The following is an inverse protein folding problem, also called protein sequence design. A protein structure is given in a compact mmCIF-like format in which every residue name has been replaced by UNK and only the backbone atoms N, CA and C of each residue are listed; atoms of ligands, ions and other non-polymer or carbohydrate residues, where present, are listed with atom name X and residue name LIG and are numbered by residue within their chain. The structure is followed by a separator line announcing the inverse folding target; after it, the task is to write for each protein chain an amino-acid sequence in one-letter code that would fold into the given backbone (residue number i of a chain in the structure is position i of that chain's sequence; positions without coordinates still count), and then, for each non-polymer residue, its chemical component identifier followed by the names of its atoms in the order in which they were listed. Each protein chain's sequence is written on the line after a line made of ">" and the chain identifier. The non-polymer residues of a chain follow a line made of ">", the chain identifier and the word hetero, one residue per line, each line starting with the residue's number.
data_IF_947949031904
#
_entry.id   IF_947949031904
#
_cell.length_a   1.000
_cell.length_b   1.000
_cell.length_c   1.000
_cell.angle_alpha   90.00
_cell.angle_beta   90.00
_cell.angle_gamma   90.00
#
_symmetry.space_group_name_H-M   'P 1'
#
loop_
_entity.id
_entity.type
_entity.pdbx_description
1 polymer ?
#
# COMPACT_ATOMS: atom_id res chain seq x y z
N UNK A 1 20.22 -14.72 -35.18
CA UNK A 1 18.71 -14.78 -35.03
C UNK A 1 18.41 -16.55 -34.79
N UNK A 2 19.05 -17.16 -35.41
CA UNK A 2 18.85 -18.82 -35.01
C UNK A 2 18.89 -19.39 -33.84
N UNK A 3 19.74 -18.74 -32.91
CA UNK A 3 20.52 -19.26 -31.52
C UNK A 3 19.50 -18.89 -30.12
N UNK A 4 18.72 -17.89 -30.56
CA UNK A 4 17.38 -18.05 -29.10
C UNK A 4 16.43 -18.93 -29.20
N UNK A 5 15.79 -19.23 -30.54
CA UNK A 5 15.19 -19.96 -30.80
C UNK A 5 15.05 -21.55 -30.34
N UNK A 6 16.42 -21.70 -30.21
CA UNK A 6 17.10 -23.29 -30.24
C UNK A 6 17.12 -23.15 -28.87
N UNK A 7 17.46 -22.61 -28.01
CA UNK A 7 17.32 -22.13 -26.57
C UNK A 7 16.04 -21.93 -25.44
N UNK A 8 15.22 -21.68 -26.20
CA UNK A 8 13.92 -21.60 -25.43
C UNK A 8 13.43 -22.98 -26.11
N UNK A 9 13.63 -23.62 -26.85
CA UNK A 9 13.28 -24.99 -27.18
C UNK A 9 14.53 -26.41 -26.12
N UNK A 10 15.09 -25.74 -26.20
CA UNK A 10 16.01 -26.72 -25.51
C UNK A 10 15.97 -26.53 -23.87
N UNK A 11 14.88 -25.50 -23.70
CA UNK A 11 14.41 -25.32 -22.12
C UNK A 11 13.26 -25.92 -21.92
N UNK A 12 12.37 -25.84 -23.08
CA UNK A 12 11.01 -26.55 -23.24
C UNK A 12 11.01 -27.81 -23.42
N UNK A 13 12.21 -28.54 -24.02
CA UNK A 13 11.75 -29.98 -23.80
C UNK A 13 12.60 -30.60 -22.82
N UNK A 14 13.85 -30.56 -22.16
CA UNK A 14 14.01 -30.86 -20.83
C UNK A 14 12.61 -30.51 -19.89
N UNK A 15 12.08 -29.56 -19.87
CA UNK A 15 10.93 -29.66 -18.81
C UNK A 15 9.35 -30.62 -19.17
N UNK A 16 9.30 -31.10 -20.09
CA UNK A 16 8.42 -32.07 -20.44
C UNK A 16 8.82 -33.40 -19.88
N UNK A 17 10.27 -33.36 -20.65
CA UNK A 17 10.61 -34.57 -19.60
C UNK A 17 10.54 -34.91 -17.70
N UNK A 18 10.44 -33.62 -17.05
CA UNK A 18 10.16 -33.52 -16.10
C UNK A 18 9.03 -33.94 -15.46
N UNK A 19 8.02 -33.81 -16.30
CA UNK A 19 6.52 -33.83 -15.47
C UNK A 19 6.18 -35.31 -15.99
N UNK A 20 6.75 -36.34 -15.98
CA UNK A 20 6.31 -37.66 -16.57
C UNK A 20 6.90 -38.77 -15.60
N UNK A 21 7.52 -38.43 -14.18
CA UNK A 21 7.94 -39.14 -12.89
C UNK A 21 7.38 -38.73 -11.84
N UNK A 22 6.08 -39.10 -11.70
CA UNK A 22 5.10 -39.16 -10.69
C UNK A 22 3.92 -40.20 -10.58
N UNK A 23 4.54 -41.80 -10.43
CA UNK A 23 3.41 -42.32 -10.08
C UNK A 23 3.39 -42.48 -8.37
N UNK A 24 1.82 -42.72 -8.50
CA UNK A 24 1.13 -43.16 -7.23
C UNK A 24 1.21 -42.32 -5.82
N UNK A 25 0.11 -40.98 -5.83
CA UNK A 25 -0.69 -41.47 -4.55
C UNK A 25 -1.68 -40.36 -4.83
N UNK A 26 -2.68 -40.41 -4.88
CA UNK A 26 -4.12 -39.64 -4.61
C UNK A 26 -3.61 -38.31 -4.17
N UNK A 27 -3.12 -37.35 -4.10
CA UNK A 27 -2.79 -36.32 -3.82
C UNK A 27 -3.52 -35.05 -4.51
N UNK A 28 -4.52 -34.31 -3.54
CA UNK A 28 -5.26 -33.88 -3.64
C UNK A 28 -4.55 -32.45 -4.89
N UNK A 29 -5.15 -31.39 -5.55
CA UNK A 29 -4.63 -30.89 -6.08
C UNK A 29 -5.40 -29.53 -5.25
N UNK A 30 -4.29 -28.41 -4.59
CA UNK A 30 -4.92 -26.97 -4.10
C UNK A 30 -5.57 -26.25 -5.27
N UNK A 31 -6.75 -25.71 -5.01
CA UNK A 31 -7.54 -24.62 -5.60
C UNK A 31 -7.10 -23.31 -5.52
N UNK A 32 -6.27 -22.10 -5.58
CA UNK A 32 -6.09 -21.11 -5.66
C UNK A 32 -6.78 -19.71 -6.75
N UNK A 33 -7.41 -19.03 -6.19
CA UNK A 33 -8.15 -17.95 -6.30
C UNK A 33 -7.39 -16.74 -6.59
N UNK A 34 -7.02 -15.73 -7.60
CA UNK A 34 -6.42 -14.70 -7.67
C UNK A 34 -7.55 -13.76 -8.86
N UNK A 35 -7.39 -12.27 -7.88
CA UNK A 35 -7.93 -11.50 -8.73
C UNK A 35 -6.39 -11.06 -9.24
N UNK A 36 -6.61 -10.75 -10.79
CA UNK A 36 -5.62 -10.28 -11.36
C UNK A 36 -5.60 -8.54 -11.36
N UNK A 37 -4.75 -7.75 -10.99
CA UNK A 37 -4.51 -6.60 -11.10
C UNK A 37 -3.24 -6.18 -12.27
N UNK A 38 -3.38 -5.44 -13.25
CA UNK A 38 -2.61 -5.10 -13.91
C UNK A 38 -1.89 -3.45 -13.88
N UNK A 39 -0.95 -3.35 -13.09
CA UNK A 39 -0.46 -1.81 -12.67
C UNK A 39 0.54 -1.56 -13.65
N UNK A 40 1.23 -2.47 -14.54
CA UNK A 40 1.83 -1.94 -15.53
C UNK A 40 1.42 -1.40 -16.32
N UNK A 41 1.50 -0.18 -16.77
CA UNK A 41 1.37 0.40 -18.14
C UNK A 41 1.58 -0.18 -19.64
N UNK A 42 2.59 -0.62 -19.99
CA UNK A 42 2.94 -1.35 -21.01
C UNK A 42 2.73 -2.68 -21.32
N UNK A 43 2.36 -3.09 -19.71
CA UNK A 43 1.95 -4.67 -19.63
C UNK A 43 -0.21 -4.28 -20.16
N UNK A 44 -0.68 -3.05 -19.53
CA UNK A 44 -1.72 -2.89 -20.16
C UNK A 44 -2.31 -2.82 -21.74
N UNK A 45 -1.83 -2.03 -22.60
CA UNK A 45 -1.44 -1.77 -23.82
C UNK A 45 -1.76 -2.51 -24.84
N UNK A 46 -0.81 -3.97 -24.44
CA UNK A 46 -0.21 -4.59 -25.46
C UNK A 46 -0.44 -6.25 -25.19
N UNK A 47 -1.81 -6.57 -24.17
CA UNK A 47 -2.02 -7.51 -23.37
C UNK A 47 -3.86 -7.80 -23.15
N UNK A 48 -4.28 -8.75 -23.67
CA UNK A 48 -5.82 -9.07 -23.54
C UNK A 48 -6.01 -9.54 -22.01
N UNK A 49 -5.42 -9.31 -21.59
CA UNK A 49 -6.17 -9.77 -20.22
C UNK A 49 -6.94 -8.37 -19.23
N UNK A 50 -7.90 -8.80 -19.16
CA UNK A 50 -8.92 -7.99 -18.05
C UNK A 50 -8.44 -7.49 -17.11
N UNK A 51 -7.95 -6.56 -16.52
CA UNK A 51 -7.97 -6.02 -15.32
C UNK A 51 -9.11 -6.31 -14.45
N UNK A 52 -8.88 -6.76 -13.27
CA UNK A 52 -10.00 -7.11 -12.10
C UNK A 52 -10.49 -8.37 -12.66
N UNK A 53 -9.63 -9.76 -13.54
CA UNK A 53 -10.23 -10.81 -13.48
C UNK A 53 -10.12 -11.88 -12.74
N UNK A 54 -10.92 -12.93 -12.11
CA UNK A 54 -10.73 -13.47 -11.18
C UNK A 54 -10.10 -15.06 -11.40
N UNK A 55 -9.14 -15.72 -11.72
CA UNK A 55 -8.32 -17.01 -12.08
C UNK A 55 -8.36 -17.72 -10.98
N UNK A 56 -8.54 -18.89 -11.44
CA UNK A 56 -8.38 -20.24 -10.74
C UNK A 56 -7.53 -21.05 -11.33
N UNK A 57 -6.04 -21.32 -10.47
CA UNK A 57 -4.68 -21.96 -10.73
C UNK A 57 -5.12 -23.38 -9.73
N UNK A 58 -4.82 -24.73 -10.32
CA UNK A 58 -4.87 -26.03 -9.58
C UNK A 58 -3.41 -26.07 -9.51
N UNK A 59 -2.48 -26.16 -7.79
CA UNK A 59 -1.27 -26.42 -7.47
C UNK A 59 -1.06 -27.64 -7.24
N UNK A 60 -0.61 -28.54 -7.79
CA UNK A 60 0.18 -29.93 -7.01
C UNK A 60 0.45 -29.60 -5.78
N UNK A 61 0.19 -30.43 -4.95
CA UNK A 61 0.79 -30.38 -3.61
C UNK A 61 2.54 -30.53 -3.10
N UNK A 62 3.48 -30.92 -4.37
CA UNK A 62 4.73 -30.78 -3.97
C UNK A 62 5.13 -29.94 -5.33
N UNK A 63 4.27 -28.77 -5.34
CA UNK A 63 4.91 -27.54 -6.31
C UNK A 63 6.12 -26.73 -5.98
N UNK A 64 6.97 -26.19 -6.48
CA UNK A 64 7.96 -25.56 -5.83
C UNK A 64 7.51 -23.76 -6.19
N UNK A 65 7.95 -23.25 -5.29
CA UNK A 65 7.71 -21.22 -5.86
C UNK A 65 8.23 -21.61 -7.40
N UNK A 66 8.89 -21.46 -7.92
CA UNK A 66 9.20 -21.13 -9.26
C UNK A 66 7.92 -22.01 -9.90
N UNK A 67 7.45 -23.26 -9.87
CA UNK A 67 6.91 -23.82 -10.43
C UNK A 67 5.40 -22.95 -10.64
N UNK A 68 5.33 -22.78 -9.25
CA UNK A 68 4.01 -22.36 -8.67
C UNK A 68 3.90 -20.74 -9.84
N UNK A 69 4.95 -19.88 -9.78
CA UNK A 69 4.96 -19.21 -10.15
C UNK A 69 4.69 -18.96 -12.27
N UNK A 70 5.78 -20.23 -12.41
CA UNK A 70 5.40 -20.63 -13.97
C UNK A 70 4.11 -20.94 -14.60
N UNK A 71 3.13 -21.65 -13.18
CA UNK A 71 1.69 -21.87 -13.75
C UNK A 71 1.11 -20.82 -13.52
N UNK A 72 1.24 -19.81 -12.61
CA UNK A 72 0.27 -18.49 -12.64
C UNK A 72 0.85 -17.82 -14.42
N UNK A 73 1.91 -17.72 -14.34
CA UNK A 73 2.36 -17.23 -16.10
C UNK A 73 1.59 -17.41 -16.82
N UNK A 74 1.42 -19.05 -16.96
CA UNK A 74 0.52 -20.02 -18.50
C UNK A 74 -0.65 -19.75 -18.00
N UNK A 75 -1.50 -19.82 -17.17
CA UNK A 75 -2.93 -19.56 -16.57
C UNK A 75 -3.20 -18.12 -16.72
N UNK A 76 -2.63 -17.29 -16.61
CA UNK A 76 -2.76 -15.52 -16.82
C UNK A 76 -2.54 -15.34 -18.34
N UNK A 77 -2.21 -16.20 -19.31
CA UNK A 77 -1.96 -15.60 -20.44
C UNK A 77 -0.90 -14.68 -20.64
N UNK A 78 0.44 -14.65 -19.30
CA UNK A 78 1.47 -14.06 -19.12
C UNK A 78 3.05 -14.65 -19.96
N UNK A 79 2.73 -15.64 -20.50
CA UNK A 79 3.71 -16.17 -21.51
C UNK A 79 4.12 -14.92 -22.74
N UNK A 80 4.11 -14.25 -22.99
CA UNK A 80 3.91 -13.12 -23.79
C UNK A 80 4.43 -11.92 -23.62
N UNK A 81 4.89 -11.57 -21.82
CA UNK A 81 5.47 -10.92 -21.27
C UNK A 81 7.10 -11.18 -21.54
N UNK A 82 8.22 -11.13 -22.84
CA UNK A 82 9.01 -11.45 -22.90
C UNK A 82 10.17 -11.03 -22.14
N UNK A 83 9.93 -10.42 -20.87
CA UNK A 83 11.37 -10.17 -20.27
C UNK A 83 10.83 -10.44 -18.89
N UNK A 84 10.66 -11.48 -18.48
CA UNK A 84 10.78 -12.42 -16.97
C UNK A 84 11.47 -11.24 -16.03
N UNK A 85 12.43 -10.45 -16.38
CA UNK A 85 13.58 -9.59 -15.69
C UNK A 85 13.03 -8.09 -15.37
N UNK A 86 11.96 -8.03 -15.84
CA UNK A 86 11.02 -6.66 -15.75
C UNK A 86 10.47 -6.46 -15.22
N UNK A 87 9.41 -8.10 -14.95
CA UNK A 87 8.40 -7.76 -14.04
C UNK A 87 8.26 -9.18 -13.21
N UNK A 88 7.49 -7.90 -12.16
CA UNK A 88 7.32 -8.97 -10.15
C UNK A 88 5.84 -9.30 -10.04
N UNK A 89 6.12 -9.82 -9.32
CA UNK A 89 4.37 -10.21 -8.89
C UNK A 89 4.53 -10.40 -7.52
N UNK A 90 2.91 -9.18 -7.24
CA UNK A 90 3.07 -8.69 -5.59
C UNK A 90 1.85 -9.66 -5.00
N UNK A 91 1.94 -10.66 -4.21
CA UNK A 91 0.85 -11.22 -3.88
C UNK A 91 0.32 -10.71 -2.55
N UNK A 92 -0.77 -10.47 -2.16
CA UNK A 92 -1.79 -9.79 -1.44
C UNK A 92 -3.01 -10.77 -1.14
N UNK A 93 -3.30 -10.84 0.27
CA UNK A 93 -4.24 -11.30 0.77
C UNK A 93 -5.51 -10.26 0.87
N UNK A 94 -6.73 -10.82 0.83
CA UNK A 94 -8.05 -9.84 0.67
C UNK A 94 -7.75 -8.71 1.17
N UNK A 95 -7.01 -8.79 2.64
CA UNK A 95 -6.45 -7.24 3.28
C UNK A 95 -6.12 -6.65 2.65
N UNK A 96 -5.38 -6.60 1.36
CA UNK A 96 -4.47 -5.96 0.80
C UNK A 96 -2.67 -6.18 1.41
N UNK A 97 -2.44 -6.81 2.57
CA UNK A 97 -1.44 -7.50 3.24
C UNK A 97 -0.62 -7.99 2.07
N UNK A 98 0.55 -7.93 2.23
CA UNK A 98 1.64 -8.91 1.08
C UNK A 98 1.81 -10.31 1.33
N UNK A 99 2.00 -10.91 0.91
CA UNK A 99 1.94 -12.43 1.52
C UNK A 99 2.92 -12.82 0.44
N UNK A 100 4.31 -13.94 0.86
CA UNK A 100 4.76 -14.49 -0.15
C UNK A 100 4.27 -15.58 -1.04
N UNK A 101 4.52 -15.30 -2.31
CA UNK A 101 4.10 -16.41 -3.14
C UNK A 101 4.30 -17.91 -2.82
N UNK A 102 4.04 -19.17 -2.15
CA UNK A 102 4.72 -20.20 -1.69
C UNK A 102 3.34 -21.32 -2.08
N UNK A 103 4.03 -22.56 -1.93
CA UNK A 103 3.48 -23.50 -1.86
C UNK A 103 3.10 -24.34 -0.52
N UNK A 104 2.87 -23.33 0.67
CA UNK A 104 2.45 -23.40 1.96
C UNK A 104 0.83 -22.38 2.15
N UNK A 105 0.23 -21.96 0.40
CA UNK A 105 -0.78 -21.23 0.13
C UNK A 105 -2.00 -21.93 0.67
N UNK A 106 -2.81 -21.98 1.00
CA UNK A 106 -3.95 -22.52 1.65
C UNK A 106 -4.99 -22.20 0.95
N UNK A 107 -5.37 -22.95 0.27
CA UNK A 107 -7.16 -23.25 -0.77
C UNK A 107 -7.51 -21.77 -0.47
N UNK A 108 -8.39 -21.18 -1.35
CA UNK A 108 -9.23 -20.16 -1.25
C UNK A 108 -10.60 -20.46 -2.62
N UNK A 109 -11.40 -19.69 -2.17
CA UNK A 109 -12.68 -19.27 -3.24
C UNK A 109 -12.89 -18.75 -4.25
N UNK A 110 -13.16 -18.56 -5.30
CA UNK A 110 -13.52 -17.21 -5.98
C UNK A 110 -13.96 -15.79 -5.12
N UNK A 111 -14.75 -16.14 -3.75
CA UNK A 111 -15.75 -15.07 -2.82
C UNK A 111 -14.62 -13.99 -2.19
N UNK A 112 -13.53 -14.96 -2.15
CA UNK A 112 -12.37 -14.06 -1.04
C UNK A 112 -10.94 -14.96 -1.98
N UNK A 113 -10.96 -13.83 -3.54
CA UNK A 113 -9.48 -14.43 -4.02
C UNK A 113 -8.47 -13.90 -3.45
N UNK A 114 -7.12 -14.06 -3.55
CA UNK A 114 -5.93 -13.76 -3.07
C UNK A 114 -5.83 -12.46 -4.11
N UNK A 115 -5.17 -11.16 -4.13
CA UNK A 115 -4.48 -10.36 -4.93
C UNK A 115 -3.42 -10.29 -5.55
N UNK A 116 -3.50 -10.58 -6.93
CA UNK A 116 -1.95 -10.63 -7.50
C UNK A 116 -1.97 -9.20 -8.41
N UNK A 117 -1.09 -8.32 -7.95
CA UNK A 117 -0.54 -7.42 -8.65
C UNK A 117 0.57 -7.96 -9.54
N UNK A 118 0.35 -7.57 -10.95
CA UNK A 118 1.66 -7.92 -12.05
C UNK A 118 2.11 -6.25 -12.46
N UNK A 119 3.45 -6.30 -12.26
CA UNK A 119 3.83 -5.02 -11.51
C UNK A 119 5.22 -4.61 -12.81
N UNK A 120 5.82 -3.77 -13.38
CA UNK A 120 6.97 -3.45 -13.64
C UNK A 120 8.02 -3.44 -12.39
N UNK A 121 9.55 -4.30 -12.97
CA UNK A 121 10.35 -4.16 -11.79
C UNK A 121 10.59 -2.61 -10.97
N UNK A 122 10.57 -1.79 -11.77
CA UNK A 122 10.73 -0.66 -11.63
C UNK A 122 9.50 0.79 -12.01
N UNK A 123 8.52 0.26 -11.28
CA UNK A 123 6.83 1.32 -11.81
C UNK A 123 7.33 2.77 -11.15
N UNK A 124 8.65 3.35 -10.93
CA UNK A 124 8.41 4.34 -10.57
C UNK A 124 10.23 4.85 -11.21
N UNK A 125 10.60 4.25 -12.10
CA UNK A 125 11.73 4.90 -12.79
C UNK A 125 11.82 4.47 -14.26
N UNK A 126 11.42 5.96 -14.98
CA UNK A 126 10.67 5.58 -16.43
C UNK A 126 12.43 6.11 -16.95
N UNK A 127 12.65 4.89 -17.26
CA UNK A 127 14.09 4.74 -18.43
C UNK A 127 14.05 5.26 -19.30
N UNK A 128 13.01 5.96 -20.00
CA UNK A 128 12.75 6.60 -20.91
C UNK A 128 12.93 8.46 -20.39
N UNK A 129 13.22 8.78 -19.46
CA UNK A 129 14.00 9.74 -19.22
C UNK A 129 15.85 10.00 -19.27
N UNK A 130 16.11 9.01 -19.24
CA UNK A 130 17.54 8.66 -18.45
C UNK A 130 18.65 8.56 -19.92
N UNK A 131 18.30 9.61 -20.77
CA UNK A 131 19.27 9.97 -22.13
C UNK A 131 19.68 11.67 -21.59
N UNK A 132 19.05 11.87 -20.50
CA UNK A 132 19.74 13.39 -20.02
C UNK A 132 19.80 13.27 -18.20
N UNK A 133 20.96 14.10 -18.17
CA UNK A 133 21.34 14.56 -17.12
C UNK A 133 21.21 13.96 -15.67
N UNK A 134 22.71 13.67 -15.39
CA UNK A 134 23.13 13.54 -13.55
C UNK A 134 21.78 13.39 -12.36
N UNK A 135 22.26 12.69 -11.90
CA UNK A 135 21.72 12.03 -10.50
C UNK A 135 21.75 12.83 -9.18
N UNK A 136 22.53 14.18 -9.87
CA UNK A 136 22.36 15.26 -8.57
C UNK A 136 21.42 15.76 -8.80
N UNK A 137 20.14 15.81 -9.31
CA UNK A 137 18.84 17.10 -9.20
C UNK A 137 18.09 16.22 -8.74
N UNK A 138 17.40 16.30 -7.41
CA UNK A 138 16.30 15.63 -6.76
C UNK A 138 15.38 16.99 -7.69
N UNK A 139 13.90 16.09 -7.73
CA UNK A 139 12.87 17.31 -8.43
C UNK A 139 12.45 18.50 -7.84
N UNK A 140 13.05 19.27 -8.50
CA UNK A 140 13.24 20.80 -7.45
C UNK A 140 12.06 20.94 -7.50
N UNK A 141 10.90 20.72 -8.28
CA UNK A 141 9.41 21.30 -7.91
C UNK A 141 8.95 20.32 -7.13
N UNK A 142 9.27 19.02 -6.74
CA UNK A 142 8.65 18.29 -5.44
C UNK A 142 9.62 19.42 -4.58
N UNK A 143 10.52 19.53 -4.25
CA UNK A 143 11.31 20.80 -3.09
C UNK A 143 10.38 21.52 -2.76
N UNK A 144 10.25 22.43 -3.88
CA UNK A 144 9.88 23.94 -3.74
C UNK A 144 8.14 23.55 -3.52
N UNK A 145 7.54 22.48 -3.38
CA UNK A 145 6.32 22.12 -2.89
C UNK A 145 6.28 22.07 -1.86
N UNK A 146 7.27 20.42 -1.56
CA UNK A 146 7.57 20.89 -0.12
C UNK A 146 8.02 21.68 1.15
N UNK A 147 8.54 22.74 0.63
CA UNK A 147 9.01 23.71 1.07
C UNK A 147 8.16 24.78 1.22
N UNK A 148 7.30 25.31 0.18
CA UNK A 148 6.05 26.05 0.46
C UNK A 148 4.86 25.40 1.34
N UNK A 149 4.94 23.95 1.56
CA UNK A 149 3.87 23.24 2.14
C UNK A 149 4.05 23.40 4.03
N UNK A 150 5.64 23.31 3.87
CA UNK A 150 6.50 23.81 5.27
C UNK A 150 6.22 24.77 5.97
N UNK A 151 6.56 25.93 4.81
CA UNK A 151 6.40 27.61 5.19
C UNK A 151 4.72 27.87 5.24
N UNK A 152 3.45 27.44 4.86
CA UNK A 152 2.12 27.68 5.57
C UNK A 152 1.93 26.77 6.69
N UNK A 153 2.71 25.61 6.75
CA UNK A 153 2.56 24.49 8.64
C UNK A 153 2.66 25.95 9.45
N UNK A 154 3.98 26.44 9.22
CA UNK A 154 4.58 27.44 10.50
C UNK A 154 3.72 28.68 10.39
N UNK A 155 3.33 29.15 9.09
CA UNK A 155 2.12 30.24 9.13
C UNK A 155 1.20 29.91 10.97
N UNK A 156 0.86 28.98 10.49
CA UNK A 156 -0.68 28.04 10.90
C UNK A 156 -0.36 27.82 12.13
N UNK A 157 0.41 26.87 13.03
CA UNK A 157 1.24 27.05 14.04
C UNK A 157 1.33 28.10 15.00
N UNK A 158 2.18 29.17 14.33
CA UNK A 158 2.54 30.84 15.10
C UNK A 158 0.60 31.49 15.31
N UNK A 159 -0.07 31.27 14.39
CA UNK A 159 -1.67 31.60 14.38
C UNK A 159 -2.33 31.28 15.82
N UNK A 160 -1.68 29.61 16.01
CA UNK A 160 -2.37 28.81 16.66
C UNK A 160 -2.07 29.20 18.30
N UNK A 161 -0.50 29.54 18.25
CA UNK A 161 0.30 30.34 19.56
C UNK A 161 0.24 31.18 19.69
N UNK A 162 -0.55 31.99 19.17
CA UNK A 162 -1.17 34.04 19.66
C UNK A 162 -2.23 33.04 19.53
N UNK A 163 -3.32 32.34 19.04
CA UNK A 163 -4.52 32.43 19.33
C UNK A 163 -4.93 32.09 21.06
N UNK A 164 -4.06 31.37 21.48
CA UNK A 164 -3.62 30.36 22.89
C UNK A 164 -3.48 31.18 23.51
N UNK A 165 -2.59 32.41 23.36
CA UNK A 165 -2.34 33.14 24.19
C UNK A 165 -3.37 34.01 24.57
N UNK A 166 -3.77 34.44 23.77
CA UNK A 166 -5.41 35.64 23.99
C UNK A 166 -6.36 34.59 24.65
N UNK A 167 -6.30 33.49 24.50
CA UNK A 167 -7.47 32.57 24.65
C UNK A 167 -7.08 32.70 26.52
N UNK A 168 -5.88 32.18 26.62
CA UNK A 168 -5.55 32.49 28.33
C UNK A 168 -5.73 33.70 29.21
N UNK A 169 -5.64 34.69 27.95
CA UNK A 169 -5.71 36.03 29.03
C UNK A 169 -7.17 36.67 29.03
N UNK A 170 -7.89 35.96 27.98
CA UNK A 170 -9.54 36.33 28.23
C UNK A 170 -10.09 35.08 28.93
N UNK A 171 -9.46 34.21 29.48
CA UNK A 171 -10.08 33.12 30.18
C UNK A 171 -9.62 33.99 31.95
N UNK A 172 -8.22 34.20 32.08
CA UNK A 172 -7.85 34.90 33.13
C UNK A 172 -8.61 35.92 33.39
N UNK A 173 -8.67 36.77 32.55
CA UNK A 173 -9.68 38.23 33.33
C UNK A 173 -11.20 37.69 33.25
N UNK A 174 -12.24 36.81 32.61
CA UNK A 174 -13.25 36.57 33.25
C UNK A 174 -12.83 35.64 34.50
N UNK A 175 -12.22 34.99 34.77
CA UNK A 175 -11.88 34.34 35.90
C UNK A 175 -11.42 35.04 37.61
N UNK A 176 -10.91 36.52 37.03
CA UNK A 176 -10.59 37.37 37.82
C UNK A 176 -12.33 38.51 38.11
N UNK A 177 -12.59 38.65 37.28
CA UNK A 177 -14.40 39.31 37.69
C UNK A 177 -14.79 38.49 38.61
N UNK A 178 -15.09 36.96 38.05
CA UNK A 178 -15.89 36.39 38.49
C UNK A 178 -15.42 35.98 40.15
N UNK A 179 -14.62 35.79 40.03
CA UNK A 179 -13.92 36.09 41.90
C UNK A 179 -14.17 37.00 42.52
N UNK A 180 -13.73 38.47 41.90
CA UNK A 180 -14.42 39.72 42.49
C UNK A 180 -16.00 39.36 42.78
N UNK A 181 -16.78 39.26 41.90
CA UNK A 181 -18.60 39.23 42.02
C UNK A 181 -18.37 38.65 43.32
N UNK A 182 -17.95 37.12 43.52
CA UNK A 182 -18.09 36.67 44.74
C UNK A 182 -17.48 36.80 45.64
N UNK A 183 -16.22 37.17 45.59
CA UNK A 183 -15.98 38.12 46.93
C UNK A 183 -16.74 39.15 47.35
N UNK A 184 -17.38 40.19 46.46
CA UNK A 184 -18.63 41.48 46.85
C UNK A 184 -19.41 40.78 47.65
N UNK A 185 -20.03 39.51 46.70
CA UNK A 185 -21.15 38.81 47.70
C UNK A 185 -20.85 38.32 49.29
N UNK A 186 -19.72 37.46 49.12
CA UNK A 186 -19.00 36.90 50.78
C UNK A 186 -19.03 38.56 51.23
N UNK A 187 -18.52 39.39 50.97
CA UNK A 187 -18.88 40.82 51.82
C UNK A 187 -19.71 40.67 52.27
N UNK A 188 -20.60 41.25 51.38
CA UNK A 188 -21.95 41.66 51.48
C UNK A 188 -23.14 40.49 53.09
N UNK A 189 -22.92 39.24 52.37
CA UNK A 189 -23.42 38.78 53.20
C UNK A 189 -22.72 38.59 54.81
N UNK A 190 -21.52 38.59 54.81
CA UNK A 190 -21.03 38.79 56.05
C UNK A 190 -21.27 39.76 56.35
N UNK A 191 -21.58 40.84 56.32
CA UNK A 191 -22.18 42.28 56.87
C UNK A 191 -23.88 42.12 57.49
N UNK A 192 -24.35 41.52 56.47
CA UNK A 192 -25.93 40.90 57.00
C UNK A 192 -25.87 40.34 58.01
N UNK A 193 -24.77 38.83 58.80
CA UNK A 193 -25.06 38.15 59.42
C UNK A 193 -24.25 38.95 60.76
N UNK A 194 -23.89 40.07 60.36
CA UNK A 194 -22.98 40.78 61.79
C UNK A 194 -24.25 41.18 62.39
N UNK A 195 -25.16 42.76 61.53
CA UNK A 195 -26.19 42.99 61.55
C UNK A 195 -27.32 42.46 62.31
N UNK A 196 -27.58 41.18 61.82
CA UNK A 196 -28.57 40.16 62.53
C UNK A 196 -28.22 39.91 63.68
N UNK A 197 -26.75 39.71 64.50
CA UNK A 197 -26.49 39.16 65.28
C UNK A 197 -26.13 40.27 66.85
N UNK A 198 -26.62 41.31 66.17
CA UNK A 198 -26.73 42.63 67.03
C UNK A 198 -27.96 43.08 67.35
N UNK A 199 -28.88 42.64 66.74
CA UNK A 199 -30.60 42.78 67.21
C UNK A 199 -30.70 41.56 68.20
#
# INVERSE_FOLDING_TARGET
>A
MRDHAHCVLRKAMHFSQFLLSCNGDTMRNKELWFQVRLLSHKLREDHLITDGGVVCVSIPSQTSTLQLKYQVYRQLNLVHIVDEEKVVFKLRDPSGALIPLSNQLESNDSSRPFILEVVDIHQHISFDLVEATDWQTPDINRTDNLTSQIGSLNDRVEDLEQRMDDLSEDYADKLAEELQFLSNQTADLKKLMVDIKDE
#
